data_IF_136086807710
#
_entry.id   IF_136086807710
#
_cell.length_a   1.000
_cell.length_b   1.000
_cell.length_c   1.000
_cell.angle_alpha   90.00
_cell.angle_beta   90.00
_cell.angle_gamma   90.00
#
_symmetry.space_group_name_H-M   'P 1'
#
loop_
_entity.id
_entity.type
_entity.pdbx_description
1 polymer ?
#
# COMPACT_ATOMS: atom_id res chain seq x y z
N UNK A 1 -31.13 6.97 25.91
CA UNK A 1 -30.64 7.30 24.52
C UNK A 1 -29.18 6.57 24.04
N UNK A 2 -29.20 5.75 23.48
CA UNK A 2 -28.46 5.24 22.93
C UNK A 2 -27.81 5.05 21.52
N UNK A 3 -27.03 6.31 21.43
CA UNK A 3 -26.41 6.30 20.23
C UNK A 3 -25.78 5.63 19.77
N UNK A 4 -26.45 4.71 18.47
CA UNK A 4 -25.57 3.69 18.11
C UNK A 4 -24.90 4.54 16.42
N UNK A 5 -23.33 4.70 16.87
CA UNK A 5 -22.77 5.63 15.56
C UNK A 5 -22.33 3.87 14.30
N UNK A 6 -23.01 3.85 13.56
CA UNK A 6 -23.04 2.98 12.43
C UNK A 6 -21.72 3.40 11.26
N UNK A 7 -20.41 3.19 11.96
CA UNK A 7 -19.63 2.75 11.33
C UNK A 7 -19.55 2.32 9.80
N UNK A 8 -20.00 2.70 8.60
CA UNK A 8 -19.90 2.82 7.06
C UNK A 8 -18.75 2.26 6.83
N UNK A 9 -18.33 1.32 6.40
CA UNK A 9 -17.02 1.22 5.60
C UNK A 9 -17.61 0.89 4.46
N UNK A 10 -16.72 2.11 3.42
CA UNK A 10 -17.44 2.25 2.38
C UNK A 10 -16.30 1.56 1.25
N UNK A 11 -16.70 -0.04 0.74
CA UNK A 11 -15.59 -0.63 0.09
C UNK A 11 -15.46 -0.25 -1.20
N UNK A 12 -14.63 0.88 -1.94
CA UNK A 12 -14.61 1.47 -3.06
C UNK A 12 -14.53 0.15 -4.03
N UNK A 13 -15.40 -0.52 -5.20
CA UNK A 13 -14.79 -1.71 -5.74
C UNK A 13 -14.95 -0.57 -7.12
N UNK A 14 -13.72 -0.34 -7.64
CA UNK A 14 -13.40 0.58 -8.55
C UNK A 14 -13.79 -0.58 -9.53
N UNK A 15 -15.09 -0.14 -10.17
CA UNK A 15 -15.33 -0.80 -11.88
C UNK A 15 -14.66 -0.37 -12.81
N UNK A 16 -13.83 -1.30 -13.35
CA UNK A 16 -13.24 -1.17 -14.68
C UNK A 16 -14.25 -1.46 -15.46
N UNK A 17 -15.16 -0.95 -16.22
CA UNK A 17 -15.65 -1.07 -17.12
C UNK A 17 -15.95 -0.06 -18.37
N UNK A 18 -15.36 -0.51 -19.57
CA UNK A 18 -15.74 0.33 -20.71
C UNK A 18 -14.64 1.47 -21.52
N UNK A 19 -13.44 0.61 -21.74
CA UNK A 19 -12.45 1.11 -23.28
C UNK A 19 -12.62 0.10 -24.29
N UNK A 20 -14.11 -0.28 -24.81
CA UNK A 20 -14.48 -0.82 -26.29
C UNK A 20 -14.97 0.35 -27.17
N UNK A 21 -14.48 0.89 -27.61
CA UNK A 21 -15.00 1.55 -29.05
C UNK A 21 -13.99 2.27 -29.63
N UNK A 22 -13.79 2.17 -30.90
CA UNK A 22 -13.26 2.97 -31.99
C UNK A 22 -11.45 2.23 -32.15
N UNK A 23 -11.65 1.18 -32.78
CA UNK A 23 -10.46 1.11 -33.93
C UNK A 23 -11.07 1.30 -35.53
N UNK A 24 -10.67 2.05 -35.98
CA UNK A 24 -11.27 2.02 -37.73
C UNK A 24 -10.01 1.29 -38.36
N UNK A 25 -10.69 0.58 -38.83
CA UNK A 25 -9.95 -0.89 -39.76
C UNK A 25 -9.34 0.35 -41.12
N UNK A 26 -8.12 0.78 -41.34
CA UNK A 26 -7.89 1.13 -42.59
C UNK A 26 -7.02 -0.21 -43.15
N UNK A 27 -7.74 -1.12 -44.01
CA UNK A 27 -6.80 -1.98 -45.10
C UNK A 27 -5.75 -1.48 -45.91
N UNK A 28 -4.55 -1.14 -45.61
CA UNK A 28 -3.65 -1.13 -47.22
C UNK A 28 -2.88 -2.52 -46.97
N UNK A 29 -2.35 -3.59 -47.50
CA UNK A 29 -1.60 -4.20 -47.85
C UNK A 29 0.12 -3.95 -48.17
N UNK A 30 0.71 -4.56 -47.56
CA UNK A 30 1.94 -5.17 -48.28
C UNK A 30 2.72 -5.88 -46.67
N UNK A 31 2.98 -6.73 -47.73
CA UNK A 31 3.94 -8.00 -46.98
C UNK A 31 5.21 -7.61 -46.75
N UNK A 32 5.70 -8.22 -45.50
CA UNK A 32 7.07 -8.16 -45.44
C UNK A 32 7.01 -9.00 -43.62
N UNK A 33 7.53 -10.21 -43.75
CA UNK A 33 7.68 -11.10 -42.43
C UNK A 33 8.53 -10.20 -41.65
N UNK A 34 8.48 -10.03 -40.10
CA UNK A 34 9.05 -9.74 -39.24
C UNK A 34 8.86 -10.58 -37.44
N UNK A 35 9.15 -11.33 -37.51
CA UNK A 35 8.91 -12.09 -36.05
C UNK A 35 8.95 -10.95 -34.87
N UNK A 36 7.59 -10.42 -34.76
CA UNK A 36 7.48 -9.78 -32.97
C UNK A 36 7.70 -11.00 -32.42
N UNK A 37 8.87 -10.91 -31.79
CA UNK A 37 9.54 -11.21 -29.93
C UNK A 37 8.35 -10.41 -29.32
N UNK A 38 7.55 -10.74 -28.56
CA UNK A 38 6.84 -10.41 -27.45
C UNK A 38 7.93 -10.12 -26.57
N UNK A 39 8.29 -9.08 -26.34
CA UNK A 39 9.14 -8.26 -25.62
C UNK A 39 8.23 -8.07 -24.42
N UNK A 40 8.28 -8.84 -23.26
CA UNK A 40 7.18 -8.28 -22.10
C UNK A 40 7.80 -7.25 -21.75
N UNK A 41 6.87 -5.86 -21.54
CA UNK A 41 6.92 -4.79 -20.96
C UNK A 41 7.85 -4.49 -20.14
N UNK A 42 9.03 -4.05 -20.36
CA UNK A 42 10.29 -4.15 -19.04
C UNK A 42 9.58 -2.76 -18.59
N UNK A 43 9.20 -3.73 -17.36
CA UNK A 43 9.09 -3.28 -15.60
C UNK A 43 9.71 -2.06 -15.61
N UNK A 44 9.70 -0.79 -15.32
CA UNK A 44 10.65 -0.05 -14.79
C UNK A 44 11.72 -0.26 -13.79
N UNK A 45 12.65 0.28 -14.36
CA UNK A 45 14.21 0.35 -13.83
C UNK A 45 13.96 1.22 -12.83
N UNK A 46 13.59 1.38 -11.92
CA UNK A 46 13.34 2.41 -10.74
C UNK A 46 13.98 1.37 -9.71
N UNK A 47 14.69 2.01 -8.82
CA UNK A 47 15.72 1.48 -8.08
C UNK A 47 14.62 1.16 -7.02
N UNK A 48 15.06 -0.06 -6.07
CA UNK A 48 13.79 -0.32 -5.31
C UNK A 48 14.77 -0.26 -4.02
N UNK A 49 14.67 0.81 -3.27
CA UNK A 49 14.61 1.34 -1.77
C UNK A 49 14.55 0.30 -0.70
N UNK A 50 15.65 0.39 0.42
CA UNK A 50 15.71 -0.37 1.51
C UNK A 50 15.48 0.69 2.41
N UNK A 51 14.58 0.26 3.65
CA UNK A 51 14.48 0.79 5.00
C UNK A 51 15.99 1.49 5.28
N UNK A 52 15.77 3.12 5.78
CA UNK A 52 16.94 3.80 6.16
C UNK A 52 16.10 4.50 6.95
N UNK A 53 15.90 4.20 8.21
CA UNK A 53 15.27 4.96 9.36
C UNK A 53 16.48 6.49 10.07
N UNK A 54 15.96 7.63 10.04
CA UNK A 54 16.45 8.12 10.77
C UNK A 54 16.89 8.25 11.86
N UNK A 55 17.67 9.21 13.00
CA UNK A 55 17.77 9.07 14.36
C UNK A 55 16.43 9.35 14.99
N UNK A 56 15.55 10.48 14.99
CA UNK A 56 14.34 10.22 15.21
C UNK A 56 13.18 9.10 15.19
N UNK A 57 12.86 8.80 13.93
CA UNK A 57 12.69 7.75 13.51
C UNK A 57 13.16 6.11 14.38
N UNK A 58 14.28 5.85 14.50
CA UNK A 58 14.91 4.59 15.74
C UNK A 58 14.44 5.30 16.99
N UNK A 59 15.05 6.78 17.49
CA UNK A 59 14.09 6.79 18.68
C UNK A 59 13.16 6.82 18.87
N UNK A 60 12.03 7.15 18.25
CA UNK A 60 10.41 6.31 18.10
C UNK A 60 9.86 5.49 18.30
N UNK A 61 10.88 4.24 18.01
CA UNK A 61 10.82 2.69 18.77
C UNK A 61 11.35 2.09 19.91
N UNK A 62 12.42 3.21 20.49
CA UNK A 62 13.15 2.53 21.04
C UNK A 62 12.77 2.05 22.26
N UNK A 63 11.34 2.30 22.80
CA UNK A 63 10.80 1.54 24.04
C UNK A 63 9.27 1.04 23.25
N UNK A 64 9.98 0.80 22.30
CA UNK A 64 8.13 0.19 21.46
C UNK A 64 8.72 -1.42 22.02
N UNK A 65 7.18 -2.08 21.56
CA UNK A 65 6.83 -3.05 21.70
C UNK A 65 6.73 -4.08 20.49
N UNK A 66 7.08 -5.08 19.96
CA UNK A 66 6.54 -6.22 19.06
C UNK A 66 5.25 -6.78 19.73
N UNK A 67 4.18 -5.77 18.24
CA UNK A 67 3.08 -6.76 18.00
C UNK A 67 3.07 -7.67 16.85
N UNK A 68 2.56 -8.37 16.94
CA UNK A 68 2.49 -10.04 15.78
C UNK A 68 0.94 -10.22 15.13
N UNK A 69 0.53 -10.46 14.14
CA UNK A 69 -0.52 -11.04 13.13
C UNK A 69 -0.25 -12.42 13.25
N UNK A 70 -0.06 -13.11 13.90
CA UNK A 70 0.55 -14.51 13.75
C UNK A 70 0.01 -15.57 12.48
N UNK A 71 -1.78 -15.03 12.53
CA UNK A 71 -2.34 -15.82 11.10
C UNK A 71 -1.99 -15.40 9.34
N UNK A 72 -1.21 -14.40 10.08
CA UNK A 72 -0.66 -13.51 8.87
C UNK A 72 0.87 -13.59 8.64
N UNK A 73 1.61 -13.96 9.92
CA UNK A 73 2.74 -14.22 9.49
C UNK A 73 3.31 -12.51 9.57
N UNK A 74 3.07 -12.09 9.85
CA UNK A 74 3.43 -10.19 9.97
C UNK A 74 3.17 -9.31 11.47
N UNK A 75 4.72 -8.85 11.64
CA UNK A 75 5.23 -8.35 12.95
C UNK A 75 5.39 -6.90 12.85
N UNK A 76 5.15 -5.72 13.55
CA UNK A 76 5.78 -4.25 13.69
C UNK A 76 6.19 -4.34 15.00
N UNK A 77 6.87 -3.03 15.50
CA UNK A 77 7.36 -2.59 16.49
C UNK A 77 6.06 -1.08 16.30
N UNK A 78 5.53 -1.07 17.83
CA UNK A 78 4.42 -0.20 17.59
C UNK A 78 5.21 0.66 19.33
N UNK A 79 5.78 2.03 18.98
CA UNK A 79 5.35 3.09 20.14
C UNK A 79 5.10 3.04 21.37
N UNK A 80 5.55 3.20 22.73
CA UNK A 80 4.46 2.92 23.91
C UNK A 80 3.13 3.62 23.25
N UNK A 81 1.83 3.48 23.78
CA UNK A 81 0.51 4.24 24.24
C UNK A 81 -0.23 3.72 22.91
N UNK A 82 0.16 3.34 21.17
CA UNK A 82 -0.89 2.72 20.73
C UNK A 82 -1.63 1.29 21.15
N UNK A 83 -2.45 1.18 20.62
CA UNK A 83 -3.63 0.25 21.34
C UNK A 83 -4.25 -0.57 20.16
N UNK A 84 -4.51 -1.70 20.42
CA UNK A 84 -5.35 -3.02 19.41
C UNK A 84 -7.10 -2.27 19.38
N UNK A 85 -7.43 -2.43 17.97
CA UNK A 85 -8.57 -1.87 17.68
C UNK A 85 -9.43 -3.04 17.15
N UNK A 86 -8.83 -3.52 16.25
CA UNK A 86 -9.28 -4.43 15.56
C UNK A 86 -8.39 -5.49 15.14
N UNK A 87 -8.20 -7.13 15.12
CA UNK A 87 -7.32 -8.30 14.51
C UNK A 87 -8.87 -9.45 14.27
N UNK A 88 -8.42 -9.50 13.24
CA UNK A 88 -9.02 -10.70 12.67
C UNK A 88 -8.64 -11.16 11.51
N UNK A 89 -8.71 -12.09 11.05
CA UNK A 89 -7.94 -12.75 9.66
C UNK A 89 -7.59 -12.22 8.56
N UNK A 90 -8.48 -10.83 8.41
CA UNK A 90 -8.06 -10.24 6.95
C UNK A 90 -7.92 -8.38 7.02
N UNK A 91 -7.91 -8.35 9.05
CA UNK A 91 -8.15 -6.93 9.31
C UNK A 91 -7.08 -7.01 10.79
N UNK A 92 -6.09 -6.13 10.70
CA UNK A 92 -5.37 -5.47 11.67
C UNK A 92 -4.86 -4.32 11.97
N UNK A 93 -5.95 -3.68 13.27
CA UNK A 93 -5.62 -2.52 12.71
C UNK A 93 -5.55 -2.02 14.47
N UNK A 94 -4.67 -1.03 14.65
CA UNK A 94 -3.83 -0.09 16.28
C UNK A 94 -4.62 1.19 15.97
N UNK A 95 -4.19 2.02 17.24
CA UNK A 95 -4.26 3.26 17.05
C UNK A 95 -3.52 4.04 18.31
N UNK A 96 -2.77 5.32 18.26
CA UNK A 96 -2.36 5.84 18.82
C UNK A 96 -3.90 7.39 19.32
N UNK A 97 -4.79 6.72 20.34
CA UNK A 97 -5.74 7.29 20.53
C UNK A 97 -6.68 7.53 19.34
N UNK A 98 -7.06 8.86 19.03
CA UNK A 98 -7.85 9.37 17.80
C UNK A 98 -7.15 10.11 16.88
N UNK A 99 -5.40 10.08 17.40
CA UNK A 99 -4.89 10.84 16.31
C UNK A 99 -4.22 10.20 15.14
N UNK A 100 -3.88 9.09 14.83
CA UNK A 100 -3.21 8.40 14.41
C UNK A 100 -3.49 6.81 14.09
N UNK A 101 -3.40 5.80 13.14
CA UNK A 101 -4.34 4.77 12.84
C UNK A 101 -2.81 3.96 12.02
N UNK A 102 -2.79 2.86 12.25
CA UNK A 102 -1.97 1.28 11.53
C UNK A 102 -3.30 0.77 11.15
N UNK A 103 -3.66 0.66 9.95
CA UNK A 103 -4.56 -0.07 8.92
C UNK A 103 -4.03 -1.07 8.04
N UNK A 104 -4.09 -1.93 8.44
CA UNK A 104 -3.67 -3.38 7.58
C UNK A 104 -4.75 -4.43 6.75
N UNK A 105 -4.80 -4.45 5.71
CA UNK A 105 -5.89 -5.66 5.28
C UNK A 105 -5.02 -6.51 4.40
N UNK A 106 -5.68 -7.50 4.46
CA UNK A 106 -5.16 -8.60 3.60
C UNK A 106 -6.34 -9.16 2.83
N UNK A 107 -6.23 -9.35 1.28
CA UNK A 107 -7.28 -10.07 0.60
C UNK A 107 -6.59 -11.06 -0.50
N UNK A 108 -7.38 -12.53 -0.58
CA UNK A 108 -6.90 -13.51 -0.53
C UNK A 108 -7.01 -13.09 -2.29
N UNK A 109 -6.15 -13.78 -3.20
CA UNK A 109 -6.69 -13.64 -4.88
C UNK A 109 -6.23 -15.10 -5.47
N UNK A 110 -6.72 -15.03 -6.79
CA UNK A 110 -6.53 -16.32 -7.23
C UNK A 110 -4.90 -16.47 -7.42
N UNK A 111 -4.85 -17.82 -7.67
CA UNK A 111 -3.47 -18.49 -8.13
C UNK A 111 -2.87 -17.99 -9.26
N UNK A 112 -4.06 -17.61 -10.28
CA UNK A 112 -2.97 -16.73 -11.14
C UNK A 112 -2.95 -15.41 -11.54
N UNK A 113 -3.51 -14.66 -10.40
CA UNK A 113 -3.35 -13.20 -10.44
C UNK A 113 -2.14 -12.59 -11.10
N UNK A 114 -2.03 -12.16 -11.88
CA UNK A 114 -0.90 -11.13 -12.37
C UNK A 114 -0.17 -10.00 -11.59
N UNK A 115 0.47 -10.88 -10.55
CA UNK A 115 0.99 -10.36 -9.33
C UNK A 115 1.52 -8.94 -9.75
N UNK A 116 2.82 -8.96 -10.58
CA UNK A 116 3.90 -8.01 -10.86
C UNK A 116 3.26 -7.01 -12.42
N UNK A 117 2.80 -7.69 -12.99
CA UNK A 117 1.41 -7.04 -13.50
C UNK A 117 0.50 -5.23 -12.88
N UNK A 118 -0.02 -5.84 -11.45
CA UNK A 118 -0.93 -5.65 -11.34
C UNK A 118 0.05 -4.64 -10.17
N UNK A 119 0.80 -5.06 -9.52
CA UNK A 119 1.57 -4.02 -8.57
C UNK A 119 2.26 -2.80 -9.26
N UNK A 120 2.74 -2.86 -10.47
CA UNK A 120 2.91 -1.98 -11.54
C UNK A 120 2.06 -1.22 -11.89
N UNK A 121 0.93 -1.36 -12.01
CA UNK A 121 -0.31 -0.76 -11.88
C UNK A 121 -0.34 0.40 -10.81
N UNK A 122 -0.55 -0.18 -10.27
CA UNK A 122 -0.50 0.75 -8.57
C UNK A 122 0.48 1.56 -8.60
N UNK A 123 2.10 1.79 -8.66
CA UNK A 123 2.97 2.32 -8.91
C UNK A 123 2.76 3.43 -9.94
N UNK A 124 2.28 2.62 -10.72
CA UNK A 124 2.22 3.80 -12.26
C UNK A 124 0.92 4.83 -11.76
N UNK A 125 0.16 4.37 -11.22
CA UNK A 125 -1.37 4.91 -10.82
C UNK A 125 -1.35 6.28 -9.40
N UNK A 126 -0.15 5.79 -8.82
CA UNK A 126 0.34 6.52 -7.91
C UNK A 126 1.43 7.78 -8.64
N UNK A 127 2.13 7.17 -9.24
CA UNK A 127 2.95 8.56 -10.07
C UNK A 127 2.21 9.31 -10.69
N UNK A 128 1.07 8.86 -11.27
CA UNK A 128 0.24 9.67 -11.80
C UNK A 128 -0.14 10.46 -10.87
N UNK A 129 -1.13 10.14 -9.59
CA UNK A 129 -1.34 11.49 -8.41
C UNK A 129 -0.17 12.03 -8.14
N UNK A 130 0.90 12.05 -8.48
CA UNK A 130 2.41 12.59 -7.84
C UNK A 130 2.63 13.72 -8.85
N UNK A 131 2.32 13.34 -9.98
CA UNK A 131 2.54 14.41 -10.80
C UNK A 131 1.24 15.51 -10.96
N UNK A 132 0.17 15.12 -10.18
CA UNK A 132 -1.00 15.83 -10.33
C UNK A 132 -1.28 16.74 -8.62
N UNK A 133 0.13 16.08 -7.89
CA UNK A 133 0.01 16.82 -6.53
C UNK A 133 -0.40 16.55 -5.34
N UNK A 134 -1.12 15.18 -5.79
CA UNK A 134 -2.04 14.47 -4.47
C UNK A 134 -1.26 13.72 -3.70
N UNK A 135 -0.35 13.22 -4.19
CA UNK A 135 1.21 12.44 -3.48
C UNK A 135 1.97 13.15 -3.43
N UNK A 136 2.84 13.19 -2.39
CA UNK A 136 4.40 13.46 -2.51
C UNK A 136 5.47 13.05 -2.85
N UNK A 137 5.22 12.04 -2.50
CA UNK A 137 6.34 10.95 -2.59
C UNK A 137 5.89 9.31 -3.54
N UNK A 138 6.55 8.76 -4.39
CA UNK A 138 5.99 7.53 -4.60
C UNK A 138 7.26 6.47 -4.91
N UNK A 139 7.34 5.61 -4.61
CA UNK A 139 8.80 5.08 -4.41
C UNK A 139 8.22 3.15 -4.74
N UNK A 140 9.21 2.42 -4.68
CA UNK A 140 9.89 0.78 -4.57
C UNK A 140 10.20 1.10 -3.52
N UNK A 141 9.75 0.38 -2.45
CA UNK A 141 10.27 -0.39 -0.99
C UNK A 141 9.72 -1.41 -1.01
N UNK A 142 11.52 -2.02 -0.35
CA UNK A 142 11.38 -3.61 0.06
C UNK A 142 11.20 -3.67 1.50
N UNK A 143 10.25 -4.69 1.83
CA UNK A 143 10.24 -4.80 3.44
C UNK A 143 10.11 -5.94 3.41
N UNK A 144 11.91 -6.62 4.21
CA UNK A 144 11.85 -7.84 4.96
C UNK A 144 12.26 -8.87 3.57
N UNK A 145 12.62 -8.19 2.33
CA UNK A 145 12.82 -9.31 1.77
C UNK A 145 11.35 -8.89 -0.23
N UNK A 146 10.21 -8.25 0.57
CA UNK A 146 9.43 -8.27 -0.15
C UNK A 146 9.18 -6.47 -0.70
N UNK A 147 9.47 -6.93 -2.13
CA UNK A 147 8.86 -5.52 -2.92
C UNK A 147 7.51 -5.32 -3.00
N UNK A 148 7.47 -4.13 -2.65
CA UNK A 148 5.84 -3.08 -2.50
C UNK A 148 6.15 -1.70 -3.13
N UNK A 149 4.85 -1.02 -3.39
CA UNK A 149 4.99 0.46 -4.04
C UNK A 149 4.40 1.20 -2.62
N UNK A 150 5.32 1.99 -2.61
CA UNK A 150 4.95 3.39 -0.85
C UNK A 150 4.68 4.36 -1.82
N UNK A 151 3.59 4.88 -1.11
CA UNK A 151 3.78 6.33 -1.46
C UNK A 151 2.62 7.23 -0.46
N UNK A 152 3.02 8.44 -0.37
CA UNK A 152 2.57 9.61 1.03
C UNK A 152 1.75 10.37 0.32
N UNK A 153 0.66 10.26 0.39
CA UNK A 153 -0.54 11.43 -0.04
C UNK A 153 -0.14 12.70 0.52
N UNK A 154 0.03 13.63 0.15
CA UNK A 154 0.23 15.06 0.36
C UNK A 154 -1.22 16.07 0.61
N UNK A 155 -2.43 15.08 -0.13
CA UNK A 155 -3.95 15.81 -0.05
C UNK A 155 -4.89 14.79 0.12
N UNK A 156 -5.87 15.63 0.51
CA UNK A 156 -7.05 14.24 1.49
C UNK A 156 -7.69 14.19 0.26
N UNK A 157 -7.89 13.12 -0.32
CA UNK A 157 -9.06 12.99 -1.16
C UNK A 157 -10.48 13.01 -0.73
N UNK A 158 -11.43 13.54 -1.90
CA UNK A 158 -12.36 13.74 -1.68
C UNK A 158 -13.12 14.80 -0.35
N UNK A 159 -12.22 15.75 -0.04
CA UNK A 159 -12.57 16.67 1.02
C UNK A 159 -12.03 16.66 2.63
N UNK A 160 -11.73 15.42 2.86
CA UNK A 160 -11.32 14.46 3.84
C UNK A 160 -9.93 15.21 3.83
N UNK A 161 -9.75 15.80 5.64
CA UNK A 161 -8.57 16.09 6.01
C UNK A 161 -7.39 14.83 6.16
N UNK A 162 -7.82 13.39 5.65
CA UNK A 162 -6.65 12.48 6.14
C UNK A 162 -5.87 12.38 5.13
N UNK A 163 -4.10 12.06 6.01
CA UNK A 163 -3.43 12.08 4.96
C UNK A 163 -2.59 10.50 5.62
N UNK A 164 -1.78 9.97 4.21
CA UNK A 164 -2.24 8.57 3.91
C UNK A 164 -0.41 7.79 3.88
N UNK A 165 0.15 7.75 4.57
CA UNK A 165 1.48 6.78 4.11
C UNK A 165 1.18 5.05 4.17
N UNK A 166 0.77 4.88 2.43
CA UNK A 166 0.67 3.47 2.44
C UNK A 166 1.59 2.93 1.59
N UNK A 167 2.23 1.37 2.39
CA UNK A 167 3.00 0.53 1.05
C UNK A 167 1.90 -0.70 0.96
N UNK A 168 1.73 -0.89 0.14
CA UNK A 168 0.89 -2.28 -1.18
C UNK A 168 1.84 -3.10 -1.56
N UNK A 169 1.99 -4.61 -1.47
CA UNK A 169 2.57 -5.17 -2.41
C UNK A 169 1.61 -6.69 -2.69
N UNK A 170 1.77 -7.55 -3.52
CA UNK A 170 1.51 -9.14 -3.66
C UNK A 170 2.30 -10.19 -2.72
N UNK A 171 2.10 -11.23 -2.19
CA UNK A 171 3.02 -12.39 -1.19
C UNK A 171 2.43 -13.20 -1.58
N UNK A 172 2.97 -14.54 -1.31
CA UNK A 172 2.42 -15.68 -0.91
C UNK A 172 3.05 -15.80 0.13
N UNK A 173 1.25 -16.37 1.11
CA UNK A 173 2.05 -16.79 2.39
C UNK A 173 0.93 -17.84 2.63
N UNK A 174 1.42 -19.16 3.28
CA UNK A 174 0.35 -20.18 3.41
C UNK A 174 -0.13 -20.50 2.52
N UNK A 175 0.72 -20.72 1.21
CA UNK A 175 -0.14 -21.48 -0.10
C UNK A 175 -0.76 -20.39 -0.76
N UNK A 176 -1.02 -19.51 -0.32
CA UNK A 176 -2.36 -18.66 -0.80
C UNK A 176 -1.38 -17.07 -1.51
N UNK A 177 -1.50 -16.57 -2.60
CA UNK A 177 -1.85 -15.49 -3.16
C UNK A 177 -2.44 -14.10 -2.37
N UNK A 178 -1.67 -13.14 -1.91
CA UNK A 178 -2.35 -12.36 -1.07
C UNK A 178 -2.06 -10.79 -1.27
N UNK A 179 -3.32 -10.12 -1.59
CA UNK A 179 -2.93 -8.69 -1.60
C UNK A 179 -2.79 -8.22 -0.36
N UNK A 180 -1.53 -7.50 0.26
CA UNK A 180 -1.40 -7.24 1.20
C UNK A 180 -1.56 -5.48 1.24
N UNK A 181 -1.77 -4.38 2.12
CA UNK A 181 -2.49 -3.07 2.20
C UNK A 181 -1.60 -2.60 3.57
N UNK A 182 -0.70 -2.16 4.03
CA UNK A 182 -0.18 -1.13 4.99
C UNK A 182 -0.58 0.33 5.23
N UNK A 183 -1.29 0.40 5.76
CA UNK A 183 -1.71 2.14 5.72
C UNK A 183 -1.70 2.86 7.02
N UNK A 184 -0.84 3.57 7.13
CA UNK A 184 -0.88 4.52 8.07
C UNK A 184 -1.47 6.03 7.99
N UNK A 185 -2.14 6.39 8.78
CA UNK A 185 -3.25 7.43 8.67
C UNK A 185 -3.35 8.33 9.59
N UNK A 186 -3.82 9.88 9.61
CA UNK A 186 -3.64 10.52 10.27
C UNK A 186 -4.81 11.91 9.70
N UNK A 187 -5.33 12.94 10.82
CA UNK A 187 -5.31 14.33 9.94
C UNK A 187 -3.88 14.72 9.63
N UNK A 188 -4.75 16.12 9.00
CA UNK A 188 -3.02 16.52 8.55
C UNK A 188 -1.78 17.22 9.43
N UNK A 189 -2.48 17.22 10.85
CA UNK A 189 -1.65 17.77 11.49
C UNK A 189 -1.26 16.84 12.31
N UNK A 190 -1.90 15.94 12.60
CA UNK A 190 -1.43 14.85 13.62
C UNK A 190 -0.31 13.44 12.42
N UNK A 191 -0.52 13.33 11.28
CA UNK A 191 0.25 13.19 10.40
C UNK A 191 1.33 13.61 10.62
N UNK A 192 1.40 15.20 10.16
CA UNK A 192 2.50 15.65 10.30
C UNK A 192 3.30 16.02 11.71
N UNK A 193 2.80 16.03 12.89
CA UNK A 193 3.23 15.41 14.63
C UNK A 193 3.89 14.06 14.55
N UNK A 194 2.85 13.00 13.28
CA UNK A 194 3.67 12.02 14.35
C UNK A 194 4.62 10.86 12.93
N UNK A 195 4.95 11.66 12.07
CA UNK A 195 5.57 11.06 11.13
C UNK A 195 6.82 10.31 10.69
N UNK A 196 7.41 11.25 11.95
CA UNK A 196 8.88 9.82 12.19
C UNK A 196 8.13 8.90 12.17
N UNK A 197 6.94 8.63 13.82
CA UNK A 197 6.57 7.56 13.93
C UNK A 197 5.82 6.26 12.89
N UNK A 198 5.15 6.48 12.47
CA UNK A 198 4.66 6.33 11.42
C UNK A 198 5.85 5.63 10.17
N UNK A 199 6.69 6.21 9.98
CA UNK A 199 7.67 5.69 8.69
C UNK A 199 8.26 4.87 9.65
N UNK A 200 8.73 5.12 11.28
CA UNK A 200 9.78 4.09 11.74
C UNK A 200 8.57 2.92 12.22
N UNK A 201 7.12 2.39 12.35
CA UNK A 201 6.58 1.65 12.22
C UNK A 201 6.70 1.06 10.96
N UNK A 202 6.49 1.51 10.18
CA UNK A 202 6.42 1.16 8.47
C UNK A 202 7.73 0.13 8.09
N UNK A 203 8.90 0.98 8.33
CA UNK A 203 10.34 0.15 8.80
C UNK A 203 10.66 -0.74 9.49
N UNK A 204 9.50 -0.96 10.48
CA UNK A 204 10.15 -2.09 11.83
C UNK A 204 9.13 -3.63 11.04
N UNK A 205 8.37 -3.24 9.78
CA UNK A 205 7.29 -4.46 8.97
C UNK A 205 8.50 -5.81 8.78
N UNK A 206 7.81 -6.66 10.05
CA UNK A 206 8.45 -8.05 9.30
C UNK A 206 7.48 -8.66 9.08
N UNK A 207 8.18 -9.76 7.97
CA UNK A 207 7.35 -10.81 6.92
C UNK A 207 7.49 -12.29 7.09
N UNK A 208 7.53 -12.88 7.99
CA UNK A 208 7.49 -14.85 7.32
C UNK A 208 7.01 -14.97 5.50
N UNK A 209 8.06 -15.63 5.09
CA UNK A 209 8.09 -16.16 4.28
C UNK A 209 7.66 -17.75 3.72
#
# INVERSE_FOLDING_TARGET
MKNVISLAVLVLVVAACNLTSKLKTNKNSDSSSSSSSDNPTKIGNEPVEKPNPTSAQEAALANGEEVKWDQQGISWTLPPGWKKQTVSNNNFNYSLGTEVFLIVSIAPMSADMPTDISLNAFHEGAKVREKNGEVDEVKWLELDGVRGAEFRESKPQMGSDLRRLQWLTYRKYAGQTQYLNLMLSGTADHFAKHQDELYAILYSTRLVH
#
